data_IF_675272897291
#
_entry.id   IF_675272897291
#
_cell.length_a   1.000
_cell.length_b   1.000
_cell.length_c   1.000
_cell.angle_alpha   90.00
_cell.angle_beta   90.00
_cell.angle_gamma   90.00
#
_symmetry.space_group_name_H-M   'P 1'
#
loop_
_entity.id
_entity.type
_entity.pdbx_description
1 polymer ?
#
# COMPACT_ATOMS: atom_id res chain seq x y z
N UNK A 1 -7.46 10.90 23.45
CA UNK A 1 -7.11 10.75 22.02
C UNK A 1 -6.37 9.66 21.31
N UNK A 2 -4.87 10.37 22.15
CA UNK A 2 -4.16 9.11 21.50
C UNK A 2 -4.50 7.59 21.50
N UNK A 3 -4.93 7.28 23.04
CA UNK A 3 -5.06 6.17 23.08
C UNK A 3 -6.45 5.54 22.04
N UNK A 4 -6.78 6.36 21.32
CA UNK A 4 -8.15 6.04 20.69
C UNK A 4 -7.77 5.70 19.18
N UNK A 5 -6.92 6.52 18.85
CA UNK A 5 -6.10 6.57 17.88
C UNK A 5 -5.24 5.13 17.38
N UNK A 6 -4.83 4.54 18.29
CA UNK A 6 -3.85 3.75 18.02
C UNK A 6 -4.42 2.33 18.95
N UNK A 7 -5.83 2.40 19.10
CA UNK A 7 -6.17 1.34 20.12
C UNK A 7 -6.40 0.31 18.51
N UNK A 8 -7.22 0.64 17.24
CA UNK A 8 -7.45 -0.07 16.41
C UNK A 8 -6.09 -0.77 15.59
N UNK A 9 -5.42 -0.42 16.24
CA UNK A 9 -4.10 -1.68 15.98
C UNK A 9 -3.70 -3.03 16.94
N UNK A 10 -4.79 -2.94 17.56
CA UNK A 10 -4.97 -4.03 19.04
C UNK A 10 -5.47 -4.68 18.44
N UNK A 11 -5.25 -5.40 17.82
CA UNK A 11 -5.70 -6.71 16.91
C UNK A 11 -5.09 -8.47 17.80
N UNK A 12 -5.97 -9.49 16.50
CA UNK A 12 -5.14 -10.94 16.68
C UNK A 12 -3.87 -10.81 16.07
N UNK A 13 -2.82 -11.56 16.85
CA UNK A 13 -1.66 -11.64 16.29
C UNK A 13 -1.41 -12.85 15.66
N UNK A 14 -1.89 -13.62 14.54
CA UNK A 14 -1.66 -14.74 14.15
C UNK A 14 -0.77 -14.79 12.80
N UNK A 15 0.11 -15.55 12.61
CA UNK A 15 1.54 -15.24 11.98
C UNK A 15 1.67 -16.94 11.24
N UNK A 16 0.71 -17.88 11.54
CA UNK A 16 1.05 -19.10 10.81
C UNK A 16 -0.09 -19.24 9.76
N UNK A 17 0.77 -19.38 8.75
CA UNK A 17 -0.16 -19.63 7.32
C UNK A 17 -0.09 -21.40 6.90
N UNK A 18 -1.50 -21.45 7.05
CA UNK A 18 -2.40 -22.81 7.13
C UNK A 18 -1.82 -23.25 5.67
N UNK A 19 -2.25 -25.00 5.50
CA UNK A 19 -1.98 -25.01 3.97
C UNK A 19 -3.40 -24.70 3.16
N UNK A 20 -4.53 -24.28 3.53
CA UNK A 20 -5.28 -24.03 2.99
C UNK A 20 -4.93 -22.60 2.66
N UNK A 21 -4.36 -21.68 3.01
CA UNK A 21 -3.75 -20.31 2.24
C UNK A 21 -3.15 -20.54 1.78
N UNK A 22 -2.26 -21.20 1.85
CA UNK A 22 -1.18 -21.73 0.38
C UNK A 22 -1.60 -22.04 -0.38
N UNK A 23 -2.86 -22.64 -0.38
CA UNK A 23 -3.58 -23.35 -1.94
C UNK A 23 -4.11 -22.20 -2.55
N UNK A 24 -4.98 -21.12 -1.72
CA UNK A 24 -5.27 -19.94 -2.13
C UNK A 24 -4.48 -19.21 -2.87
N UNK A 25 -3.39 -18.89 -1.96
CA UNK A 25 -2.21 -18.00 -2.72
C UNK A 25 -1.59 -18.64 -4.04
N UNK A 26 -2.02 -20.02 -3.99
CA UNK A 26 -1.04 -20.41 -5.26
C UNK A 26 -2.19 -20.10 -6.55
N UNK A 27 -3.34 -20.15 -6.11
CA UNK A 27 -4.42 -20.39 -7.29
C UNK A 27 -4.47 -18.73 -7.46
N UNK A 28 -4.46 -17.59 -6.99
CA UNK A 28 -4.21 -16.41 -6.94
C UNK A 28 -3.00 -16.11 -7.70
N UNK A 29 -2.31 -16.42 -7.59
CA UNK A 29 -0.56 -16.53 -8.30
C UNK A 29 -1.03 -16.83 -9.73
N UNK A 30 -1.38 -18.41 -9.78
CA UNK A 30 -2.09 -18.42 -11.33
C UNK A 30 -2.71 -17.81 -12.43
N UNK A 31 -3.85 -17.20 -11.52
CA UNK A 31 -5.05 -15.83 -11.89
C UNK A 31 -3.71 -14.90 -12.59
N UNK A 32 -3.44 -14.75 -10.93
CA UNK A 32 -2.41 -13.14 -11.92
C UNK A 32 -0.82 -13.65 -12.63
N UNK A 33 -0.68 -14.63 -13.27
CA UNK A 33 0.50 -14.85 -13.84
C UNK A 33 0.21 -14.88 -15.67
N UNK A 34 -1.39 -14.55 -15.57
CA UNK A 34 -1.69 -14.46 -16.90
C UNK A 34 -1.81 -13.41 -17.54
N UNK A 35 -1.51 -11.90 -16.70
CA UNK A 35 -1.26 -10.93 -16.94
C UNK A 35 0.11 -10.10 -17.09
N UNK A 36 1.40 -11.34 -17.24
CA UNK A 36 2.13 -10.97 -17.70
C UNK A 36 3.32 -10.01 -17.19
N UNK A 37 3.00 -10.33 -15.42
CA UNK A 37 3.31 -9.22 -14.45
C UNK A 37 5.51 -9.58 -14.23
N UNK A 38 5.79 -7.61 -15.01
CA UNK A 38 7.15 -7.74 -14.76
C UNK A 38 7.75 -7.52 -13.49
N UNK A 39 8.56 -8.49 -12.77
CA UNK A 39 9.23 -8.35 -11.52
C UNK A 39 10.56 -7.29 -11.89
N UNK A 40 10.81 -6.70 -13.01
CA UNK A 40 12.28 -6.05 -13.47
C UNK A 40 11.94 -4.53 -12.65
N UNK A 41 12.76 -3.99 -11.76
CA UNK A 41 13.19 -2.72 -11.07
C UNK A 41 12.80 -1.76 -12.09
N UNK A 42 11.72 -1.02 -11.83
CA UNK A 42 11.47 0.27 -12.92
C UNK A 42 12.54 1.38 -12.43
N UNK A 43 12.57 2.02 -14.10
CA UNK A 43 13.52 3.31 -13.43
C UNK A 43 13.24 4.49 -12.64
N UNK A 44 14.12 4.38 -12.22
CA UNK A 44 13.90 5.50 -11.10
C UNK A 44 13.25 7.19 -11.66
N UNK A 45 13.57 7.51 -13.19
CA UNK A 45 12.57 8.45 -13.28
C UNK A 45 11.00 7.84 -13.70
N UNK A 46 10.72 6.39 -14.22
CA UNK A 46 9.48 6.18 -14.18
C UNK A 46 8.76 6.32 -12.75
N UNK A 47 9.35 5.90 -11.81
CA UNK A 47 9.06 5.36 -10.42
C UNK A 47 8.64 6.95 -9.57
N UNK A 48 9.65 8.00 -10.06
CA UNK A 48 9.03 9.48 -9.58
C UNK A 48 8.17 10.20 -10.17
N UNK A 49 8.34 10.46 -12.02
CA UNK A 49 7.64 11.29 -12.89
C UNK A 49 6.25 10.01 -13.36
N UNK A 50 6.33 8.85 -13.17
CA UNK A 50 5.15 8.50 -13.67
C UNK A 50 5.35 7.63 -15.39
N UNK A 51 4.39 6.62 -15.51
CA UNK A 51 4.76 5.82 -16.83
C UNK A 51 2.83 6.08 -16.83
N UNK A 52 2.94 5.20 -18.33
CA UNK A 52 1.57 4.64 -18.20
C UNK A 52 0.95 3.33 -17.38
N UNK A 53 0.05 3.78 -16.59
CA UNK A 53 -0.65 3.13 -16.03
C UNK A 53 0.29 3.53 -14.09
N UNK A 54 0.67 4.20 -14.10
CA UNK A 54 1.28 4.64 -12.36
C UNK A 54 1.61 6.26 -12.66
N UNK A 55 0.55 6.94 -12.20
CA UNK A 55 1.10 8.37 -11.87
C UNK A 55 2.03 8.88 -11.74
N UNK A 56 2.71 10.21 -11.53
CA UNK A 56 3.81 10.64 -11.20
C UNK A 56 3.66 11.07 -9.58
N UNK A 57 4.49 10.81 -8.65
CA UNK A 57 4.26 11.09 -7.54
C UNK A 57 3.91 12.54 -7.02
N UNK A 58 3.21 12.62 -6.29
CA UNK A 58 2.05 13.89 -5.69
C UNK A 58 3.33 14.86 -4.54
N UNK A 59 3.76 15.81 -5.34
CA UNK A 59 4.63 16.91 -4.92
C UNK A 59 4.39 17.87 -3.12
N UNK A 60 3.10 17.57 -4.11
CA UNK A 60 2.03 18.10 -2.66
C UNK A 60 1.68 18.09 -1.23
N UNK A 61 1.90 16.34 -1.49
CA UNK A 61 1.94 15.74 -0.03
C UNK A 61 3.32 15.75 0.67
N UNK A 62 3.20 15.45 1.57
CA UNK A 62 4.19 15.29 2.73
C UNK A 62 5.58 14.31 2.01
N UNK A 63 6.85 14.72 2.56
CA UNK A 63 8.04 13.68 2.03
C UNK A 63 8.10 12.84 3.19
N UNK A 64 7.21 12.78 4.16
CA UNK A 64 7.92 11.94 5.58
C UNK A 64 9.19 12.04 6.10
N UNK A 65 9.41 11.60 6.84
CA UNK A 65 10.85 11.15 7.86
C UNK A 65 11.79 11.36 7.07
N UNK A 66 13.06 11.66 7.60
CA UNK A 66 13.19 12.87 8.21
C UNK A 66 13.00 14.27 7.57
N UNK A 67 12.49 14.58 6.11
CA UNK A 67 12.38 15.48 5.37
C UNK A 67 11.65 16.56 6.49
N UNK A 68 10.22 16.37 7.04
CA UNK A 68 9.40 16.99 7.51
C UNK A 68 10.05 17.87 8.91
N UNK A 69 10.91 16.85 9.44
CA UNK A 69 11.45 17.69 10.67
C UNK A 69 12.59 18.34 10.19
N UNK A 70 13.24 18.51 8.94
CA UNK A 70 14.01 19.50 8.27
C UNK A 70 12.70 20.36 7.52
N UNK A 71 11.76 20.62 7.53
CA UNK A 71 11.09 21.74 6.54
C UNK A 71 11.54 21.29 5.14
N UNK A 72 11.78 20.36 4.79
CA UNK A 72 12.48 19.97 3.38
C UNK A 72 11.13 19.31 2.87
N UNK A 73 9.83 20.06 1.54
CA UNK A 73 9.00 19.26 1.06
C UNK A 73 9.56 18.33 -0.20
N UNK A 74 8.56 17.75 -0.66
CA UNK A 74 8.82 16.95 -1.81
C UNK A 74 9.70 18.02 -2.96
N UNK A 75 8.96 18.96 -3.29
CA UNK A 75 9.54 20.03 -4.55
C UNK A 75 10.19 20.64 -4.42
N UNK A 76 11.56 20.61 -3.22
CA UNK A 76 12.52 21.24 -2.78
C UNK A 76 13.72 19.83 -3.02
N UNK A 77 13.18 18.62 -3.44
CA UNK A 77 14.32 17.90 -4.25
C UNK A 77 13.46 17.11 -5.62
N UNK A 78 12.33 17.43 -5.95
CA UNK A 78 11.97 16.80 -6.94
C UNK A 78 11.35 18.32 -7.52
N UNK A 79 11.81 17.66 -8.90
CA UNK A 79 10.83 19.46 -10.16
C UNK A 79 10.52 18.25 -11.39
N UNK A 80 9.11 18.32 -11.90
CA UNK A 80 8.32 17.38 -13.02
C UNK A 80 8.98 18.85 -14.70
N UNK A 81 9.52 20.04 -14.12
CA UNK A 81 10.18 20.94 -15.16
C UNK A 81 11.22 20.27 -15.96
N UNK A 82 12.35 19.87 -14.49
CA UNK A 82 13.66 19.83 -14.76
C UNK A 82 14.10 18.26 -14.94
N UNK A 83 12.57 17.43 -14.30
CA UNK A 83 13.06 16.07 -13.79
C UNK A 83 14.88 15.55 -13.38
N UNK A 84 15.43 16.69 -12.93
CA UNK A 84 16.49 16.34 -12.17
C UNK A 84 16.52 15.42 -10.83
N UNK A 85 16.93 14.19 -10.65
CA UNK A 85 16.68 13.47 -9.77
C UNK A 85 18.15 13.15 -9.19
N UNK A 86 19.38 14.23 -9.18
CA UNK A 86 20.56 13.98 -8.75
C UNK A 86 20.32 14.81 -6.99
N UNK A 87 19.61 15.49 -6.80
CA UNK A 87 19.25 15.81 -4.64
C UNK A 87 18.93 14.57 -4.36
N UNK A 88 17.27 13.62 -4.92
CA UNK A 88 17.15 12.87 -5.07
C UNK A 88 17.79 11.32 -4.54
N UNK A 89 18.62 11.46 -5.15
CA UNK A 89 19.73 10.31 -4.90
C UNK A 89 20.62 10.41 -3.73
N UNK A 90 21.19 11.64 -3.90
CA UNK A 90 21.91 12.32 -2.49
C UNK A 90 20.87 12.09 -1.31
N UNK A 91 19.98 12.45 -1.19
CA UNK A 91 18.88 12.22 -0.47
C UNK A 91 18.60 10.17 0.36
N UNK A 92 18.58 9.99 -0.75
CA UNK A 92 18.66 8.71 -0.75
C UNK A 92 19.70 7.70 0.22
N UNK A 93 20.90 8.16 -0.60
CA UNK A 93 22.38 7.69 -0.09
C UNK A 93 22.53 8.21 1.61
N UNK A 94 22.00 9.88 2.08
CA UNK A 94 22.10 10.13 3.20
C UNK A 94 21.69 9.19 4.06
N UNK A 95 20.12 8.96 3.69
CA UNK A 95 18.88 8.64 5.10
C UNK A 95 18.79 7.39 5.21
N UNK A 96 19.23 6.42 3.62
CA UNK A 96 18.82 5.53 3.54
C UNK A 96 17.33 4.92 3.53
N UNK A 97 16.90 3.59 3.89
CA UNK A 97 15.71 3.01 3.78
C UNK A 97 14.96 2.52 4.79
N UNK A 98 13.55 2.05 4.83
CA UNK A 98 13.01 1.90 6.00
C UNK A 98 13.01 2.51 7.14
N UNK A 99 12.95 4.19 6.85
CA UNK A 99 12.24 4.95 7.67
C UNK A 99 10.90 5.32 8.42
N UNK A 100 11.15 5.89 9.59
CA UNK A 100 9.76 5.67 10.30
C UNK A 100 8.84 6.25 9.69
N UNK A 101 7.66 6.28 9.50
CA UNK A 101 6.13 6.77 8.74
C UNK A 101 5.78 7.95 10.23
N UNK A 102 5.67 9.03 9.34
CA UNK A 102 4.73 10.37 9.85
C UNK A 102 3.49 9.96 9.63
N UNK A 103 2.27 10.02 11.30
CA UNK A 103 1.36 9.59 11.23
C UNK A 103 1.05 11.04 11.36
N UNK A 104 -0.81 11.65 10.90
CA UNK A 104 -1.25 12.49 10.29
C UNK A 104 -2.87 12.00 10.42
N UNK A 105 -3.30 12.77 11.59
CA UNK A 105 -4.74 13.15 11.66
C UNK A 105 -5.67 13.64 10.09
N UNK A 106 -5.75 12.63 9.74
CA UNK A 106 -6.57 13.41 8.64
C UNK A 106 -7.64 14.33 8.42
N UNK A 107 -7.21 15.75 7.70
CA UNK A 107 -8.49 16.64 7.47
C UNK A 107 -9.60 16.15 6.52
N UNK A 108 -10.52 15.85 7.24
CA UNK A 108 -12.08 15.30 6.90
C UNK A 108 -12.78 15.60 7.62
N UNK A 109 -14.31 16.08 6.83
CA UNK A 109 -15.87 15.94 6.95
C UNK A 109 -15.80 14.97 8.32
N UNK A 110 -16.08 14.99 9.30
CA UNK A 110 -16.78 13.44 10.09
C UNK A 110 -17.91 14.01 10.65
N UNK A 111 -19.18 13.05 10.90
CA UNK A 111 -20.17 13.43 11.41
C UNK A 111 -19.76 13.71 13.19
N UNK A 112 -20.50 14.68 13.67
CA UNK A 112 -20.45 14.83 15.35
C UNK A 112 -20.22 14.27 16.15
N UNK A 113 -21.07 13.35 16.18
CA UNK A 113 -20.39 12.07 16.77
C UNK A 113 -19.34 11.48 16.86
N UNK A 114 -18.90 10.99 15.63
CA UNK A 114 -17.72 10.50 15.65
C UNK A 114 -16.59 11.25 15.88
N UNK A 115 -16.61 12.65 15.51
CA UNK A 115 -15.57 13.56 16.01
C UNK A 115 -15.78 13.64 17.81
N UNK A 116 -16.98 13.74 18.38
CA UNK A 116 -17.26 13.38 19.63
C UNK A 116 -16.47 12.52 20.63
N UNK A 117 -16.32 11.74 19.68
CA UNK A 117 -15.55 9.97 20.02
C UNK A 117 -14.00 10.04 19.56
N UNK A 118 -13.87 11.35 19.49
CA UNK A 118 -12.47 11.20 18.13
C UNK A 118 -11.53 9.77 17.44
N UNK A 119 -13.11 9.68 16.61
CA UNK A 119 -12.93 8.75 15.68
C UNK A 119 -12.51 9.35 14.44
N UNK A 120 -11.31 9.59 14.35
CA UNK A 120 -10.61 10.24 12.78
C UNK A 120 -9.89 8.84 12.30
N UNK A 121 -9.31 8.99 11.05
CA UNK A 121 -9.20 8.22 10.64
C UNK A 121 -7.26 9.25 10.48
N UNK A 122 -6.41 7.93 10.15
CA UNK A 122 -5.15 8.34 10.46
C UNK A 122 -4.73 8.17 8.57
N UNK A 123 -3.53 9.35 8.69
CA UNK A 123 -2.67 8.90 7.34
C UNK A 123 -1.11 8.43 8.02
N UNK A 124 -0.55 7.31 7.57
CA UNK A 124 0.63 7.30 7.97
C UNK A 124 1.66 7.61 6.53
N UNK A 125 2.29 8.75 6.74
CA UNK A 125 3.08 9.29 5.40
C UNK A 125 4.52 8.35 5.29
N UNK A 126 4.88 7.27 4.44
CA UNK A 126 6.08 6.80 4.54
C UNK A 126 7.30 8.11 4.09
N UNK A 127 8.17 7.57 4.07
CA UNK A 127 9.36 8.30 3.19
C UNK A 127 9.39 8.64 1.80
N UNK A 128 9.89 9.51 1.33
CA UNK A 128 10.15 10.06 0.51
C UNK A 128 10.93 8.65 -0.40
N UNK A 129 11.92 8.41 0.27
CA UNK A 129 13.19 7.53 -0.02
C UNK A 129 12.39 6.08 -0.06
N UNK A 130 11.12 5.60 1.35
CA UNK A 130 11.34 4.09 0.87
C UNK A 130 9.76 4.55 -0.44
N UNK A 131 8.86 5.24 -0.46
CA UNK A 131 7.64 5.78 -1.54
C UNK A 131 8.45 5.40 -3.13
N UNK A 132 9.69 5.58 -2.97
CA UNK A 132 10.12 5.61 -4.68
C UNK A 132 11.12 4.25 -4.20
N UNK A 133 11.50 3.79 -3.25
CA UNK A 133 12.01 2.40 -3.57
C UNK A 133 10.90 1.50 -3.83
N UNK A 134 10.09 1.39 -3.13
CA UNK A 134 8.92 0.87 -3.35
C UNK A 134 8.33 0.68 -4.65
N UNK A 135 8.21 2.29 -5.72
CA UNK A 135 7.49 2.34 -7.14
C UNK A 135 8.50 1.84 -8.07
N UNK A 136 10.41 1.63 -7.18
CA UNK A 136 10.88 0.80 -8.69
C UNK A 136 10.71 -0.53 -8.52
N UNK A 137 11.06 -1.43 -6.75
CA UNK A 137 10.40 -2.52 -6.72
C UNK A 137 8.97 -2.90 -7.71
N UNK A 138 7.95 -2.21 -7.25
CA UNK A 138 6.48 -2.96 -7.40
C UNK A 138 5.98 -2.00 -8.38
N UNK A 139 6.46 -1.06 -8.69
CA UNK A 139 6.44 -0.27 -9.51
C UNK A 139 5.04 -0.61 -10.99
N UNK A 140 6.22 -1.90 -11.40
CA UNK A 140 5.28 -2.88 -12.69
C UNK A 140 4.29 -3.31 -12.23
N UNK A 141 4.35 -4.32 -11.36
CA UNK A 141 3.20 -4.70 -10.33
C UNK A 141 1.73 -3.81 -10.08
N UNK A 142 2.52 -2.66 -9.65
CA UNK A 142 1.02 -1.44 -9.32
C UNK A 142 0.50 -1.16 -10.90
N UNK A 143 1.39 -0.88 -11.90
CA UNK A 143 1.04 -0.40 -13.39
C UNK A 143 0.04 -1.37 -13.89
N UNK A 144 0.49 -2.76 -13.76
CA UNK A 144 -0.23 -3.70 -14.76
C UNK A 144 -1.93 -4.13 -13.33
N UNK A 145 -1.98 -3.63 -12.39
CA UNK A 145 -3.06 -3.32 -11.79
C UNK A 145 -4.20 -2.52 -12.59
N UNK A 146 -3.36 -1.41 -12.27
CA UNK A 146 -4.02 0.04 -12.89
C UNK A 146 -4.52 -0.19 -14.38
N UNK A 147 -4.08 -1.18 -15.42
CA UNK A 147 -4.13 -1.16 -16.70
C UNK A 147 -5.11 -2.51 -17.10
N UNK A 148 -5.35 -3.32 -15.81
CA UNK A 148 -6.43 -4.77 -15.84
C UNK A 148 -7.14 -4.59 -14.41
N UNK A 149 -8.07 -3.48 -14.40
CA UNK A 149 -9.06 -3.74 -13.51
C UNK A 149 -10.38 -4.51 -13.71
N UNK A 150 -10.29 -5.47 -12.83
CA UNK A 150 -11.44 -6.74 -12.96
C UNK A 150 -11.45 -7.83 -11.95
N UNK A 151 -11.75 -8.73 -12.76
CA UNK A 151 -11.89 -10.57 -12.44
C UNK A 151 -10.72 -10.53 -11.68
N UNK A 152 -9.47 -10.56 -13.06
CA UNK A 152 -8.31 -10.98 -12.64
C UNK A 152 -7.62 -10.72 -11.52
N UNK A 153 -7.70 -9.11 -11.50
CA UNK A 153 -6.42 -8.40 -10.42
C UNK A 153 -7.58 -8.54 -8.90
N UNK A 154 -9.12 -8.67 -9.41
CA UNK A 154 -10.11 -8.76 -8.34
C UNK A 154 -9.94 -7.29 -7.72
N UNK A 155 -9.63 -6.83 -8.18
CA UNK A 155 -9.67 -5.07 -8.11
C UNK A 155 -10.15 -4.21 -8.76
N UNK A 156 -10.99 -2.96 -8.42
CA UNK A 156 -11.52 -2.02 -8.80
C UNK A 156 -10.41 -0.48 -9.64
N UNK A 157 -9.02 -0.66 -8.88
CA UNK A 157 -8.38 0.52 -8.74
C UNK A 157 -7.93 0.63 -10.27
N UNK A 158 -7.89 1.90 -10.79
CA UNK A 158 -7.44 2.54 -11.88
C UNK A 158 -8.05 2.07 -12.29
N UNK A 159 -10.03 2.11 -12.54
CA UNK A 159 -10.49 1.65 -13.20
C UNK A 159 -11.61 3.18 -14.02
N UNK A 160 -12.46 3.25 -14.68
CA UNK A 160 -13.08 4.62 -15.10
C UNK A 160 -14.40 4.25 -14.41
N UNK A 161 -14.26 5.00 -13.44
CA UNK A 161 -15.94 4.87 -13.04
C UNK A 161 -17.23 4.66 -13.48
N UNK A 162 -17.47 5.54 -14.37
CA UNK A 162 -18.22 5.88 -15.08
C UNK A 162 -18.84 4.76 -16.62
N UNK A 163 -17.30 4.11 -16.80
CA UNK A 163 -17.22 3.12 -17.82
C UNK A 163 -17.37 1.79 -16.83
N UNK A 164 -16.54 1.66 -15.97
CA UNK A 164 -16.82 0.53 -15.31
C UNK A 164 -18.13 0.00 -14.49
N UNK A 165 -19.24 0.94 -14.15
CA UNK A 165 -20.19 0.29 -13.53
C UNK A 165 -21.22 -0.19 -14.46
N UNK A 166 -21.16 0.12 -15.78
CA UNK A 166 -21.72 -0.25 -16.69
C UNK A 166 -21.04 -1.84 -17.04
N UNK A 167 -20.16 -2.42 -16.85
CA UNK A 167 -19.52 -3.53 -16.93
C UNK A 167 -19.73 -4.46 -15.66
N UNK A 168 -19.92 -4.08 -14.71
CA UNK A 168 -19.84 -4.86 -13.50
C UNK A 168 -20.98 -6.09 -13.38
N UNK A 169 -22.01 -5.46 -13.90
CA UNK A 169 -23.46 -6.51 -14.11
C UNK A 169 -23.19 -7.65 -14.85
N UNK A 170 -22.26 -7.08 -16.41
CA UNK A 170 -21.50 -8.34 -17.29
C UNK A 170 -20.74 -9.41 -17.33
N UNK A 171 -19.77 -8.93 -16.19
CA UNK A 171 -18.52 -9.23 -15.55
C UNK A 171 -18.86 -10.38 -14.67
N UNK A 172 -19.73 -10.16 -13.30
CA UNK A 172 -20.13 -10.83 -12.25
C UNK A 172 -21.44 -11.75 -12.60
N UNK A 173 -21.21 -12.76 -12.68
CA UNK A 173 -22.93 -13.61 -12.78
C UNK A 173 -23.22 -14.64 -11.91
N UNK A 174 -24.20 -14.82 -11.16
CA UNK A 174 -24.75 -15.28 -10.32
C UNK A 174 -25.59 -14.71 -9.18
N UNK A 175 -25.32 -15.12 -7.64
CA UNK A 175 -25.34 -14.76 -6.50
C UNK A 175 -24.35 -13.79 -6.19
N UNK A 176 -24.90 -12.19 -5.89
CA UNK A 176 -23.52 -10.98 -5.31
C UNK A 176 -23.54 -10.72 -4.00
N UNK A 177 -22.37 -10.71 -3.41
CA UNK A 177 -22.31 -10.74 -2.04
C UNK A 177 -21.85 -9.40 -2.12
N UNK A 178 -22.27 -7.95 -1.34
CA UNK A 178 -21.39 -7.00 -1.28
C UNK A 178 -20.82 -6.88 0.84
N UNK A 179 -19.62 -7.06 0.52
CA UNK A 179 -18.99 -6.62 1.86
C UNK A 179 -18.37 -5.34 2.19
N UNK A 180 -18.32 -4.69 3.51
CA UNK A 180 -17.77 -3.58 3.76
C UNK A 180 -16.75 -3.71 4.77
N UNK A 181 -15.83 -3.51 5.33
CA UNK A 181 -15.30 -3.58 6.52
C UNK A 181 -14.97 -2.95 7.29
N UNK A 182 -14.72 -3.01 8.34
CA UNK A 182 -14.61 -1.65 9.24
C UNK A 182 -13.20 -1.79 9.93
N UNK A 183 -12.45 -1.26 9.59
CA UNK A 183 -10.85 0.04 10.06
C UNK A 183 -10.15 -1.50 8.92
N UNK A 184 -10.24 -1.98 7.85
CA UNK A 184 -9.69 -3.14 6.99
C UNK A 184 -7.87 -2.67 7.44
N UNK A 185 -7.93 -1.62 6.93
CA UNK A 185 -6.53 -1.48 7.27
C UNK A 185 -5.95 -2.02 8.27
N UNK A 186 -5.80 -1.38 10.23
CA UNK A 186 -5.49 -2.21 11.31
C UNK A 186 -6.20 -3.09 11.95
N UNK A 187 -6.77 -3.76 10.97
CA UNK A 187 -7.39 -5.08 11.25
C UNK A 187 -6.40 -6.47 10.69
N UNK A 188 -5.83 -5.65 9.86
CA UNK A 188 -4.88 -6.74 9.14
C UNK A 188 -4.06 -7.57 9.98
N UNK A 189 -3.98 -8.89 10.17
CA UNK A 189 -2.69 -9.82 10.86
C UNK A 189 -1.66 -9.93 10.39
N UNK A 190 -1.28 -10.51 10.78
CA UNK A 190 0.78 -10.56 10.10
C UNK A 190 0.47 -11.72 9.79
N UNK A 191 -0.52 -12.64 9.90
CA UNK A 191 -0.43 -13.75 8.62
C UNK A 191 -0.83 -13.51 7.11
N UNK A 192 -1.47 -11.96 7.06
CA UNK A 192 -1.59 -11.58 5.49
C UNK A 192 -0.78 -10.76 5.35
N UNK A 193 0.10 -10.44 5.54
CA UNK A 193 1.30 -10.27 5.16
C UNK A 193 2.39 -11.36 4.99
N UNK A 194 2.31 -12.30 5.72
CA UNK A 194 2.37 -13.44 5.43
C UNK A 194 2.34 -13.95 3.48
N UNK A 195 1.09 -14.13 3.67
CA UNK A 195 0.25 -14.80 2.74
C UNK A 195 0.64 -13.69 0.97
N UNK A 196 0.47 -12.67 1.43
CA UNK A 196 1.14 -11.28 0.42
C UNK A 196 3.05 -11.96 0.23
N UNK A 197 3.18 -11.70 0.97
CA UNK A 197 4.96 -11.79 0.46
C UNK A 197 4.94 -13.39 -0.28
N UNK A 198 4.21 -14.76 0.38
CA UNK A 198 5.10 -15.93 -0.69
C UNK A 198 3.74 -15.36 -1.86
N UNK A 199 2.73 -14.70 -2.14
CA UNK A 199 2.00 -14.53 -3.29
C UNK A 199 3.17 -13.83 -4.31
N UNK A 200 3.88 -12.66 -3.69
CA UNK A 200 5.08 -11.73 -4.32
C UNK A 200 6.03 -13.28 -4.90
N UNK A 201 6.46 -13.50 -3.86
CA UNK A 201 7.09 -14.93 -4.44
C UNK A 201 6.87 -15.45 -5.58
N UNK A 202 6.02 -15.89 -5.35
CA UNK A 202 5.32 -16.95 -6.82
C UNK A 202 5.35 -16.35 -7.63
N UNK A 203 5.20 -14.94 -7.53
CA UNK A 203 4.83 -13.91 -9.19
C UNK A 203 6.14 -13.35 -9.52
N UNK A 204 7.50 -14.13 -8.61
CA UNK A 204 8.99 -14.28 -9.01
C UNK A 204 9.38 -13.14 -8.41
N UNK A 205 9.22 -11.99 -7.09
CA UNK A 205 10.11 -11.28 -6.44
C UNK A 205 11.01 -12.11 -5.53
N UNK A 206 11.92 -11.30 -5.22
CA UNK A 206 13.17 -12.01 -4.45
C UNK A 206 12.68 -11.65 -2.93
N UNK A 207 13.07 -12.24 -2.31
CA UNK A 207 13.33 -12.19 -0.75
C UNK A 207 14.05 -10.82 -0.17
N UNK A 208 14.51 -10.52 -1.20
CA UNK A 208 15.21 -9.15 -0.87
C UNK A 208 14.10 -7.99 -0.81
N UNK A 209 13.57 -8.14 -1.97
CA UNK A 209 12.31 -7.03 -2.73
C UNK A 209 11.13 -7.43 -1.70
N UNK A 210 10.52 -8.85 -1.15
CA UNK A 210 9.75 -8.98 -0.35
C UNK A 210 9.55 -8.60 1.15
N UNK A 211 11.02 -7.83 1.34
CA UNK A 211 11.24 -7.57 2.67
C UNK A 211 10.88 -6.19 3.25
N UNK A 212 9.95 -5.65 1.92
CA UNK A 212 8.87 -4.26 2.14
C UNK A 212 8.06 -5.07 2.72
N UNK A 213 7.32 -5.73 2.62
CA UNK A 213 6.44 -6.35 3.07
C UNK A 213 6.17 -6.52 4.51
N UNK A 214 7.57 -7.49 5.01
CA UNK A 214 8.07 -7.00 6.61
C UNK A 214 8.07 -5.95 7.20
N UNK A 215 8.04 -4.83 6.56
CA UNK A 215 8.65 -3.44 6.87
C UNK A 215 7.01 -2.88 7.04
N UNK A 216 5.96 -3.27 6.00
CA UNK A 216 4.83 -2.50 6.81
C UNK A 216 4.18 -3.27 7.54
N UNK A 217 4.69 -4.77 7.67
CA UNK A 217 4.05 -5.56 8.75
C UNK A 217 4.11 -5.23 10.25
N UNK A 218 5.86 -4.53 10.03
CA UNK A 218 6.25 -4.24 11.55
C UNK A 218 6.68 -2.58 11.13
N UNK A 219 5.79 -2.14 11.11
CA UNK A 219 5.36 -0.52 11.11
C UNK A 219 5.92 0.54 12.16
N UNK A 220 6.88 1.76 11.95
CA UNK A 220 7.71 2.63 13.28
C UNK A 220 6.79 3.85 12.57
N UNK A 221 6.06 4.09 13.45
CA UNK A 221 5.45 5.43 13.36
C UNK A 221 5.91 6.77 14.01
N UNK A 222 5.96 7.84 14.17
CA UNK A 222 6.15 8.57 14.53
C UNK A 222 4.79 9.84 14.75
N UNK A 223 4.71 10.00 15.77
CA UNK A 223 3.13 11.08 16.10
C UNK A 223 3.56 12.04 17.07
N UNK A 224 3.51 13.14 16.34
CA UNK A 224 4.00 14.20 17.69
C UNK A 224 5.57 14.06 18.39
N UNK A 225 5.41 13.65 19.10
CA UNK A 225 6.95 13.72 19.94
C UNK A 225 6.95 11.93 20.15
N UNK A 226 6.36 11.30 20.33
CA UNK A 226 6.05 9.93 20.63
C UNK A 226 6.28 9.16 19.30
N UNK A 227 7.02 7.82 19.50
CA UNK A 227 7.09 7.02 19.00
C UNK A 227 6.45 5.52 18.93
N UNK A 228 5.45 4.70 18.08
CA UNK A 228 4.63 3.64 18.48
C UNK A 228 5.52 2.57 17.20
N UNK A 229 5.60 1.47 17.78
CA UNK A 229 5.90 0.62 17.08
C UNK A 229 4.36 -0.64 16.81
N UNK A 230 4.19 -0.50 15.36
CA UNK A 230 2.90 -1.47 15.22
C UNK A 230 3.38 -2.77 14.21
N UNK A 231 2.30 -3.80 14.81
CA UNK A 231 2.55 -5.32 14.19
C UNK A 231 1.08 -5.53 13.81
N UNK A 232 1.04 -6.23 12.79
CA UNK A 232 0.32 -6.50 11.41
C UNK A 232 -0.54 -4.55 11.24
N UNK A 233 -1.43 -4.88 10.25
CA UNK A 233 -2.36 -3.16 9.92
C UNK A 233 -0.70 -2.67 8.71
N UNK A 234 -1.78 -2.42 7.45
CA UNK A 234 -1.50 -1.71 6.74
C UNK A 234 -1.71 -0.40 6.64
N UNK A 235 0.23 0.33 6.82
CA UNK A 235 -0.18 2.02 6.65
C UNK A 235 -0.59 2.44 5.59
N UNK A 236 -1.47 3.15 5.70
CA UNK A 236 -2.34 3.57 4.58
C UNK A 236 -2.13 4.81 3.94
N UNK A 237 -0.46 5.03 4.01
CA UNK A 237 0.05 6.08 3.26
C UNK A 237 1.03 5.41 2.33
N UNK A 238 1.52 4.25 2.74
CA UNK A 238 2.53 3.49 1.85
C UNK A 238 1.86 3.67 0.77
N UNK A 239 3.35 3.37 -0.55
CA UNK A 239 3.30 3.34 -1.94
C UNK A 239 2.68 2.09 -2.09
N UNK A 240 1.54 2.19 -2.88
CA UNK A 240 1.06 0.71 -3.06
C UNK A 240 -0.01 0.06 -2.26
N UNK A 241 -0.51 0.98 -1.52
CA UNK A 241 -1.21 0.48 -0.51
C UNK A 241 -2.56 -0.24 -0.85
N UNK A 242 -3.54 0.55 -1.83
CA UNK A 242 -4.51 -0.12 -2.79
C UNK A 242 -4.43 -1.37 -3.30
N UNK A 243 -3.25 -1.69 -4.09
CA UNK A 243 -2.84 -2.83 -4.84
C UNK A 243 -2.58 -4.06 -3.58
N UNK A 244 -2.01 -3.80 -2.62
CA UNK A 244 -1.84 -4.90 -1.73
C UNK A 244 -2.68 -5.34 -0.90
N UNK A 245 -3.32 -3.94 -0.86
CA UNK A 245 -4.75 -4.38 0.17
C UNK A 245 -5.79 -5.28 -0.79
N UNK A 246 -6.04 -4.69 -2.39
CA UNK A 246 -6.62 -5.55 -3.09
C UNK A 246 -6.25 -6.99 -3.22
N UNK A 247 -4.76 -7.63 -3.09
CA UNK A 247 -4.04 -8.67 -3.12
C UNK A 247 -4.58 -9.51 -2.06
N UNK A 248 -4.26 -8.73 -0.70
CA UNK A 248 -4.65 -9.94 0.52
C UNK A 248 -6.24 -9.66 0.82
N UNK A 249 -6.80 -8.43 0.83
CA UNK A 249 -8.55 -8.73 0.56
C UNK A 249 -8.85 -10.15 -0.95
N UNK A 250 -8.47 -10.15 -1.81
CA UNK A 250 -8.65 -11.57 -2.66
C UNK A 250 -7.89 -13.08 -2.19
N UNK A 251 -6.95 -13.31 -1.16
CA UNK A 251 -6.66 -14.17 -0.40
C UNK A 251 -7.58 -14.26 0.50
N UNK A 252 -8.30 -13.37 1.51
CA UNK A 252 -9.02 -13.49 2.53
C UNK A 252 -10.63 -14.13 2.15
N UNK A 253 -11.02 -13.38 0.82
CA UNK A 253 -11.90 -13.84 0.49
C UNK A 253 -11.76 -15.26 0.16
N UNK A 254 -10.88 -15.96 -0.65
CA UNK A 254 -10.94 -17.33 -0.88
C UNK A 254 -10.95 -18.35 0.14
N UNK A 255 -9.89 -17.50 1.40
CA UNK A 255 -10.01 -18.94 2.07
C UNK A 255 -11.31 -18.70 3.13
N UNK A 256 -12.09 -17.84 2.77
CA UNK A 256 -13.37 -17.55 3.58
C UNK A 256 -13.76 -18.44 2.73
N UNK A 257 -14.34 -18.72 1.67
CA UNK A 257 -15.01 -19.25 0.93
C UNK A 257 -14.78 -20.52 0.88
#
# INVERSE_FOLDING_TARGET
>A
FEEAIFSKYIGYVNTHVDEYMQEDVDHYAGQLATLDISTEPMRLEDAVYGTEGLEALDLTTSAGYPYVTLGIKKRDILSKKTKDLTKLKECMDKYGLNLPMVTYVKDELRSAEKVAKGKSRLIEASSLNDSVAMRQTFGNLYRTFHLNPGIVTGSAVGCDPDVFWSKIPVMLDGHLIAFDYSGYDASLSPVWFACLKLLLEKLGYTNKETNYIDYLCNSHHLYRDKHYFVRGGMPSGCSGTSIFNSMINNIIIRTLM
#
